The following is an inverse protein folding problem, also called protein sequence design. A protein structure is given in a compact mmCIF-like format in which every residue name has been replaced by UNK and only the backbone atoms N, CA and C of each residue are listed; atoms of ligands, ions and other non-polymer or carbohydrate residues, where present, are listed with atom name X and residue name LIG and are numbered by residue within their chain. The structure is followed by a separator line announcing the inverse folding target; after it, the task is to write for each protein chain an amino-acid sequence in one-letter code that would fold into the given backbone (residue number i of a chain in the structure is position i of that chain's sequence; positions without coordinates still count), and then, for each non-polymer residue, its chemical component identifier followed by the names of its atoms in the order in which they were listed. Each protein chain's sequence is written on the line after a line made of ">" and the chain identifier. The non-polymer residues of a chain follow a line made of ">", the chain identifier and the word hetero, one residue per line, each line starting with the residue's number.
data_IF_362252092255
#
_entry.id   IF_362252092255
#
_cell.length_a   1.000
_cell.length_b   1.000
_cell.length_c   1.000
_cell.angle_alpha   90.00
_cell.angle_beta   90.00
_cell.angle_gamma   90.00
#
_symmetry.space_group_name_H-M   'P 1'
#
loop_
_entity.id
_entity.type
_entity.pdbx_description
1 polymer ?
#
# COMPACT_ATOMS: atom_id res chain seq x y z
N UNK A 1 38.40 -4.20 15.68
CA UNK A 1 38.81 -2.86 16.44
C UNK A 1 36.99 -2.11 16.13
N UNK A 2 35.80 -2.50 16.53
CA UNK A 2 34.58 -1.47 16.54
C UNK A 2 33.92 -1.76 17.96
N UNK A 3 34.78 -1.98 18.89
CA UNK A 3 33.83 -2.18 19.76
C UNK A 3 34.16 -0.81 21.12
N UNK A 4 34.56 0.50 20.30
CA UNK A 4 34.25 1.05 20.81
C UNK A 4 33.43 2.55 20.70
N UNK A 5 32.47 2.19 19.86
CA UNK A 5 31.69 2.99 19.74
C UNK A 5 30.26 2.37 20.41
N UNK A 6 29.83 1.62 20.84
CA UNK A 6 28.80 0.94 21.71
C UNK A 6 28.54 1.61 22.88
N UNK A 7 29.76 2.39 23.56
CA UNK A 7 30.25 2.41 24.72
C UNK A 7 29.63 3.79 25.09
N UNK A 8 29.51 4.64 23.36
CA UNK A 8 29.55 5.92 23.81
C UNK A 8 28.00 5.97 23.46
N UNK A 9 27.05 5.49 23.25
CA UNK A 9 25.93 5.64 22.84
C UNK A 9 24.87 5.29 24.25
N UNK A 10 25.32 4.93 25.30
CA UNK A 10 24.34 4.03 26.34
C UNK A 10 25.31 4.51 27.72
N UNK A 11 25.42 6.02 27.26
CA UNK A 11 26.07 6.86 28.45
C UNK A 11 24.49 7.72 29.88
N UNK A 12 23.85 7.50 30.51
CA UNK A 12 22.84 7.43 31.14
C UNK A 12 22.63 9.13 31.58
N UNK A 13 23.40 9.98 31.03
CA UNK A 13 23.06 11.12 31.22
C UNK A 13 22.83 11.61 29.78
N UNK A 14 22.35 11.14 28.83
CA UNK A 14 22.28 11.74 27.24
C UNK A 14 20.49 11.49 27.59
N UNK A 15 19.72 11.90 28.36
CA UNK A 15 18.11 11.72 27.56
C UNK A 15 17.74 12.74 26.67
N UNK A 16 18.72 13.44 26.26
CA UNK A 16 18.35 14.19 24.66
C UNK A 16 18.24 13.40 23.22
N UNK A 17 19.67 12.63 23.62
CA UNK A 17 19.81 11.98 22.35
C UNK A 17 18.94 10.55 22.35
N UNK A 18 18.35 10.28 23.38
CA UNK A 18 17.52 8.85 23.18
C UNK A 18 16.32 9.09 23.31
N UNK A 19 15.79 9.99 23.54
CA UNK A 19 14.47 11.16 22.79
C UNK A 19 14.66 11.34 21.33
N UNK A 20 15.48 11.79 21.19
CA UNK A 20 15.72 12.36 19.49
C UNK A 20 15.75 10.60 18.71
N UNK A 21 16.28 9.65 19.32
CA UNK A 21 15.96 8.31 18.69
C UNK A 21 15.30 8.03 19.01
N UNK A 22 14.15 7.89 19.43
CA UNK A 22 13.22 7.50 19.83
C UNK A 22 12.16 8.20 19.06
N UNK A 23 12.61 9.33 18.75
CA UNK A 23 11.72 10.49 18.27
C UNK A 23 12.01 10.02 16.53
N UNK A 24 13.06 9.88 16.09
CA UNK A 24 13.50 9.75 14.82
C UNK A 24 12.62 7.90 14.44
N UNK A 25 12.78 7.37 15.03
CA UNK A 25 11.76 5.85 15.09
C UNK A 25 10.16 6.08 14.82
N UNK A 26 9.65 7.05 15.41
CA UNK A 26 8.22 7.09 15.57
C UNK A 26 7.86 7.59 14.26
N UNK A 27 8.71 8.44 13.41
CA UNK A 27 8.36 9.19 11.93
C UNK A 27 8.20 8.28 11.00
N UNK A 28 6.99 6.87 11.78
CA UNK A 28 7.00 6.02 10.73
C UNK A 28 5.51 6.99 9.67
N UNK A 29 5.75 7.07 8.70
CA UNK A 29 4.70 7.57 7.50
C UNK A 29 3.55 7.34 7.72
N UNK A 30 2.67 8.41 8.55
CA UNK A 30 1.29 8.07 8.39
C UNK A 30 -0.06 8.01 7.41
N UNK A 31 0.42 6.65 6.68
CA UNK A 31 -0.24 5.74 6.13
C UNK A 31 -1.82 6.04 6.22
N UNK A 32 -2.27 6.67 5.41
CA UNK A 32 -3.69 6.75 5.36
C UNK A 32 -4.45 5.24 5.48
N UNK A 33 -4.89 5.00 6.89
CA UNK A 33 -5.77 3.78 6.83
C UNK A 33 -6.62 3.88 5.85
N UNK A 34 -7.43 3.15 4.99
CA UNK A 34 -8.57 3.35 3.96
C UNK A 34 -9.75 2.59 5.25
N UNK A 35 -11.07 2.25 5.33
CA UNK A 35 -11.39 1.36 5.99
C UNK A 35 -11.17 0.24 4.31
N UNK A 36 -11.66 -1.26 4.39
CA UNK A 36 -11.65 -1.98 3.91
C UNK A 36 -12.59 -2.07 2.97
N UNK A 37 -13.98 -1.62 2.94
CA UNK A 37 -14.90 -1.41 2.21
C UNK A 37 -14.45 -0.56 1.39
N UNK A 38 -13.45 0.51 0.85
CA UNK A 38 -13.28 1.17 0.76
C UNK A 38 -12.31 0.78 -0.88
N UNK A 39 -11.89 -0.38 -0.95
CA UNK A 39 -11.25 -1.34 -1.79
C UNK A 39 -12.23 -1.43 -2.95
N UNK A 40 -12.30 -1.14 -4.41
CA UNK A 40 -12.97 -1.52 -4.86
C UNK A 40 -12.45 -2.55 -5.10
N UNK A 41 -14.21 -3.58 -5.64
CA UNK A 41 -14.95 -4.45 -5.63
C UNK A 41 -15.39 -5.47 -4.17
N UNK A 42 -14.90 -5.12 -3.10
CA UNK A 42 -14.92 -5.10 -1.82
C UNK A 42 -16.30 -4.71 -1.32
N UNK A 43 -17.45 -5.48 -1.83
CA UNK A 43 -18.79 -5.06 -1.00
C UNK A 43 -18.72 -5.64 0.26
N UNK A 44 -20.01 -4.90 0.97
CA UNK A 44 -20.46 -5.51 2.45
C UNK A 44 -20.50 -6.70 2.64
N UNK A 45 -20.92 -7.71 1.84
CA UNK A 45 -20.96 -9.41 1.70
C UNK A 45 -19.07 -9.44 2.20
N UNK A 46 -18.52 -9.06 1.74
CA UNK A 46 -16.94 -9.01 1.66
C UNK A 46 -16.07 -8.69 2.64
N UNK A 47 -16.58 -7.78 3.11
CA UNK A 47 -16.00 -6.64 4.10
C UNK A 47 -16.89 -7.07 5.62
N UNK A 48 -17.61 -7.90 5.43
CA UNK A 48 -18.57 -8.00 6.67
C UNK A 48 -17.50 -9.81 7.14
N UNK A 49 -17.30 -10.50 5.87
CA UNK A 49 -16.30 -12.01 6.21
C UNK A 49 -14.64 -11.52 6.60
N UNK A 50 -14.42 -10.23 5.94
CA UNK A 50 -13.42 -9.84 6.36
C UNK A 50 -12.79 -9.15 8.00
N UNK A 51 -14.10 -8.24 7.98
CA UNK A 51 -13.97 -8.09 9.24
C UNK A 51 -13.77 -8.98 10.59
N UNK A 52 -14.87 -9.89 10.43
CA UNK A 52 -15.06 -11.29 11.41
C UNK A 52 -13.74 -12.15 11.25
N UNK A 53 -12.88 -11.83 10.44
CA UNK A 53 -11.54 -12.21 10.07
C UNK A 53 -10.19 -11.21 10.92
N UNK A 54 -11.00 -10.12 11.01
CA UNK A 54 -10.08 -8.86 11.94
C UNK A 54 -9.02 -8.10 10.92
N UNK A 55 -9.94 -7.81 9.88
CA UNK A 55 -9.40 -6.90 8.63
C UNK A 55 -10.32 -6.20 8.05
N UNK A 56 -10.17 -4.91 9.16
CA UNK A 56 -11.27 -3.77 9.08
C UNK A 56 -10.65 -2.27 8.25
N UNK A 57 -9.08 -2.83 8.29
CA UNK A 57 -8.56 -1.83 7.33
C UNK A 57 -7.86 -2.06 6.28
N UNK A 58 -6.95 -1.47 5.21
CA UNK A 58 -6.30 -1.77 4.24
C UNK A 58 -5.20 -1.96 4.85
N UNK A 59 -4.26 -1.45 5.77
CA UNK A 59 -3.34 -1.61 7.00
C UNK A 59 -3.25 -3.19 7.56
N UNK A 60 -4.49 -3.87 7.98
CA UNK A 60 -4.81 -4.79 8.62
C UNK A 60 -4.51 -5.87 7.62
N UNK A 61 -5.30 -5.63 6.40
CA UNK A 61 -5.32 -6.75 5.20
C UNK A 61 -3.62 -6.76 4.44
N UNK A 62 -2.94 -5.55 4.39
CA UNK A 62 -1.16 -5.87 3.69
C UNK A 62 -1.00 -6.10 5.33
N UNK A 63 -0.85 -6.25 6.50
CA UNK A 63 0.09 -6.74 7.45
C UNK A 63 -0.49 -8.39 7.52
N UNK A 64 -1.23 -9.09 6.92
CA UNK A 64 -2.12 -10.30 7.30
C UNK A 64 -1.18 -10.63 5.76
N UNK A 65 -1.74 -10.22 4.47
CA UNK A 65 -1.69 -10.57 3.42
C UNK A 65 -0.03 -10.54 2.16
N UNK A 66 0.47 -9.74 3.11
CA UNK A 66 1.71 -9.28 2.13
C UNK A 66 2.29 -10.51 1.79
N UNK A 67 2.38 -11.47 2.42
CA UNK A 67 3.18 -12.65 1.96
C UNK A 67 1.56 -13.75 1.19
N UNK A 68 2.60 -14.62 0.67
CA UNK A 68 1.53 -16.23 0.10
C UNK A 68 0.63 -16.58 1.08
N UNK A 69 1.92 -17.26 1.92
CA UNK A 69 0.78 -17.79 3.43
C UNK A 69 -0.09 -17.03 3.74
N UNK A 70 -0.12 -16.14 4.14
CA UNK A 70 -1.35 -14.56 4.70
C UNK A 70 -2.39 -14.78 3.92
N UNK A 71 -2.48 -15.02 2.78
CA UNK A 71 -3.72 -15.09 1.77
C UNK A 71 -4.11 -15.85 1.48
N UNK A 72 -3.50 -16.95 1.36
CA UNK A 72 -3.95 -18.52 1.91
C UNK A 72 -4.41 -19.03 3.00
N UNK A 73 -4.50 -18.82 3.85
CA UNK A 73 -4.81 -18.79 5.40
C UNK A 73 -6.33 -17.83 5.02
N UNK A 74 -6.03 -16.94 4.65
CA UNK A 74 -6.95 -15.82 4.85
C UNK A 74 -8.34 -16.39 3.78
N UNK A 75 -7.88 -16.70 3.08
CA UNK A 75 -8.84 -17.18 1.56
C UNK A 75 -9.87 -18.86 2.35
N UNK A 76 -8.75 -19.80 2.98
CA UNK A 76 -9.10 -20.57 3.76
C UNK A 76 -10.05 -20.36 4.79
N UNK A 77 -9.69 -19.46 5.51
CA UNK A 77 -10.70 -18.89 6.94
C UNK A 77 -11.86 -18.72 6.14
N UNK A 78 -12.11 -17.32 5.46
CA UNK A 78 -13.01 -16.76 4.82
C UNK A 78 -14.42 -17.24 3.54
N UNK A 79 -13.45 -18.46 3.17
CA UNK A 79 -14.06 -18.92 1.69
C UNK A 79 -13.85 -18.10 0.47
N UNK A 80 -13.34 -17.12 0.55
CA UNK A 80 -13.35 -16.15 -0.50
C UNK A 80 -11.75 -16.69 -1.36
N UNK A 81 -11.68 -16.47 -2.41
CA UNK A 81 -10.72 -16.71 -3.43
C UNK A 81 -9.26 -16.05 -3.42
N UNK A 82 -8.36 -17.16 -3.37
CA UNK A 82 -6.92 -16.13 -3.09
C UNK A 82 -6.55 -15.32 -4.01
N UNK A 83 -7.16 -15.38 -5.21
CA UNK A 83 -6.98 -14.54 -6.48
C UNK A 83 -7.65 -13.24 -5.69
N UNK A 84 -8.78 -13.14 -5.37
CA UNK A 84 -9.32 -11.89 -4.76
C UNK A 84 -8.97 -10.98 -3.93
N UNK A 85 -8.31 -12.24 -3.07
CA UNK A 85 -7.01 -11.58 -1.83
C UNK A 85 -6.25 -10.83 -1.90
N UNK A 86 -5.53 -11.26 -3.06
CA UNK A 86 -4.41 -11.03 -3.49
C UNK A 86 -4.75 -9.91 -4.65
N UNK A 87 -5.53 -9.53 -5.62
CA UNK A 87 -6.12 -8.29 -5.76
C UNK A 87 -6.41 -7.17 -4.96
N UNK A 88 -6.98 -7.33 -3.67
CA UNK A 88 -7.73 -6.08 -2.75
C UNK A 88 -6.21 -6.65 -2.02
N UNK A 89 -5.11 -7.43 -1.65
CA UNK A 89 -3.93 -6.63 -0.82
C UNK A 89 -3.28 -6.09 -1.90
N UNK A 90 -3.31 -6.23 -3.47
CA UNK A 90 -2.37 -5.07 -4.37
C UNK A 90 -3.04 -3.65 -4.57
N UNK A 91 -4.63 -4.59 -4.63
CA UNK A 91 -5.10 -2.35 -3.96
C UNK A 91 -4.88 -1.78 -2.79
N UNK A 92 -4.75 -2.41 -1.71
CA UNK A 92 -4.48 -1.92 -0.27
C UNK A 92 -3.10 -1.40 -0.38
N UNK A 93 -1.59 -2.10 -1.22
CA UNK A 93 -0.83 -1.50 -1.50
C UNK A 93 -0.18 -0.35 -2.29
N UNK A 94 -1.20 0.11 -3.51
CA UNK A 94 -1.59 1.01 -3.98
C UNK A 94 -1.73 2.25 -3.14
N UNK A 95 -2.91 1.70 -2.23
CA UNK A 95 -3.28 3.16 -1.96
C UNK A 95 -2.90 3.48 -0.78
N UNK A 96 -1.45 3.13 -0.24
CA UNK A 96 -0.45 3.46 0.29
C UNK A 96 0.26 5.26 -0.03
N UNK A 97 -0.09 5.51 -0.93
CA UNK A 97 0.25 6.64 -1.87
C UNK A 97 -0.55 7.59 -1.64
N UNK A 98 -0.35 8.91 -1.27
CA UNK A 98 -1.69 9.69 -1.34
C UNK A 98 -2.07 10.21 -2.55
N UNK A 99 -3.42 10.18 -2.85
CA UNK A 99 -4.27 10.40 -3.92
C UNK A 99 -4.33 9.35 -4.62
N UNK A 100 -4.13 7.97 -4.11
CA UNK A 100 -4.21 6.73 -4.80
C UNK A 100 -5.96 6.59 -3.68
N UNK A 101 -6.97 6.22 -4.40
CA UNK A 101 -8.42 5.42 -3.61
C UNK A 101 -8.63 4.34 -4.25
N UNK A 102 -9.46 3.50 -4.19
CA UNK A 102 -9.99 2.18 -4.53
C UNK A 102 -10.33 2.89 -6.14
N UNK A 103 -11.45 3.30 -6.93
CA UNK A 103 -11.50 3.57 -8.19
C UNK A 103 -9.95 3.79 -8.86
N UNK A 104 -9.53 4.74 -8.50
CA UNK A 104 -7.77 4.57 -9.17
C UNK A 104 -6.72 3.37 -9.27
N UNK A 105 -6.82 2.56 -7.66
CA UNK A 105 -6.09 1.53 -8.07
C UNK A 105 -6.60 0.73 -8.64
N UNK A 106 -8.05 0.47 -9.10
CA UNK A 106 -8.49 -0.56 -10.23
C UNK A 106 -8.08 -0.33 -11.75
N UNK A 107 -8.02 0.92 -11.95
CA UNK A 107 -7.57 2.01 -13.09
C UNK A 107 -5.80 1.95 -13.46
N UNK A 108 -5.33 1.47 -12.31
CA UNK A 108 -3.69 1.04 -12.75
C UNK A 108 -3.43 -0.23 -12.64
N UNK A 109 -4.33 -0.69 -12.05
CA UNK A 109 -4.69 -2.47 -12.25
C UNK A 109 -4.91 -2.97 -13.74
N UNK A 110 -5.62 -1.96 -14.00
CA UNK A 110 -6.31 -2.36 -15.24
C UNK A 110 -5.32 -1.77 -16.61
N UNK A 111 -4.50 -0.69 -15.89
CA UNK A 111 -3.63 -0.12 -16.97
C UNK A 111 -1.87 -1.17 -16.75
N UNK A 112 -2.02 -2.35 -16.03
CA UNK A 112 -1.04 -3.22 -15.72
C UNK A 112 -0.19 -2.76 -14.93
N UNK A 113 -0.52 -1.95 -13.59
CA UNK A 113 0.38 -1.59 -12.21
C UNK A 113 -0.26 -1.98 -11.27
N UNK A 114 -0.08 -3.35 -10.60
CA UNK A 114 -0.58 -3.99 -9.56
C UNK A 114 -0.30 -3.31 -8.08
N UNK A 115 1.19 -3.09 -8.13
CA UNK A 115 1.48 -2.71 -6.67
C UNK A 115 2.70 -1.21 -6.71
N UNK A 116 2.89 -1.20 -5.82
CA UNK A 116 3.78 0.26 -5.01
C UNK A 116 5.23 -0.33 -5.68
N UNK A 117 5.81 -1.49 -5.92
CA UNK A 117 6.93 -2.13 -6.38
C UNK A 117 7.06 -1.87 -8.15
N UNK A 118 6.29 -1.95 -8.83
CA UNK A 118 5.70 -1.82 -10.21
C UNK A 118 5.31 -0.59 -10.39
N UNK A 119 4.52 0.56 -9.53
CA UNK A 119 4.67 1.93 -9.73
C UNK A 119 5.56 2.70 -9.74
N UNK A 120 6.64 2.52 -8.79
CA UNK A 120 7.31 2.99 -8.79
C UNK A 120 8.69 3.07 -10.13
N UNK A 121 8.71 1.82 -10.75
CA UNK A 121 9.78 1.99 -11.77
C UNK A 121 9.02 2.78 -13.11
N UNK A 122 7.66 3.07 -12.96
CA UNK A 122 6.78 3.60 -14.28
C UNK A 122 7.42 4.99 -14.61
N UNK A 123 7.18 5.69 -15.87
CA UNK A 123 7.68 6.54 -16.78
C UNK A 123 6.24 7.29 -16.60
N UNK A 124 5.85 8.72 -16.20
CA UNK A 124 4.72 9.09 -15.55
C UNK A 124 4.27 9.68 -17.23
N UNK A 125 4.97 10.19 -17.78
CA UNK A 125 4.66 10.33 -18.97
C UNK A 125 4.50 9.64 -20.35
N UNK A 126 4.59 8.11 -20.01
CA UNK A 126 4.33 6.80 -20.80
C UNK A 126 2.58 6.10 -20.04
N UNK A 127 2.83 6.78 -18.64
CA UNK A 127 1.68 5.97 -17.70
C UNK A 127 0.27 6.39 -17.89
N UNK A 128 0.75 7.92 -17.88
CA UNK A 128 -0.83 8.90 -17.84
C UNK A 128 -1.81 8.89 -19.39
N UNK A 129 -1.10 8.55 -20.09
CA UNK A 129 -1.92 8.68 -21.40
C UNK A 129 -2.30 7.28 -21.42
N UNK A 130 -1.36 6.04 -21.22
CA UNK A 130 -2.58 4.59 -20.88
C UNK A 130 -3.88 4.64 -19.57
N UNK A 131 -3.75 5.45 -18.77
CA UNK A 131 -4.30 5.70 -17.61
C UNK A 131 -5.61 6.37 -18.63
N UNK A 132 -5.51 7.14 -18.91
CA UNK A 132 -6.37 8.18 -20.31
C UNK A 132 -7.37 7.10 -21.06
N UNK A 133 -6.13 6.54 -22.00
CA UNK A 133 -6.83 5.23 -23.00
C UNK A 133 -7.69 4.06 -22.16
N UNK A 134 -7.35 3.62 -21.33
CA UNK A 134 -8.26 2.79 -20.17
C UNK A 134 -9.05 2.95 -19.47
N UNK A 135 -9.22 4.02 -19.30
CA UNK A 135 -10.43 4.93 -18.59
C UNK A 135 -11.40 5.19 -19.39
N UNK A 136 -10.78 5.61 -20.58
CA UNK A 136 -11.94 5.76 -21.89
C UNK A 136 -12.68 4.62 -22.58
N UNK A 137 -12.13 3.59 -22.36
CA UNK A 137 -12.54 2.37 -22.47
C UNK A 137 -13.59 1.91 -21.58
N UNK A 138 -13.09 2.35 -20.45
CA UNK A 138 -13.39 0.91 -19.11
C UNK A 138 -14.22 1.90 -17.86
N UNK A 139 -14.47 3.63 -18.00
CA UNK A 139 -15.02 3.79 -17.16
C UNK A 139 -14.94 3.07 -15.92
N UNK A 140 -13.73 3.49 -15.27
CA UNK A 140 -13.42 3.36 -13.88
C UNK A 140 -12.72 4.05 -12.49
N UNK A 141 -12.89 5.30 -13.44
CA UNK A 141 -12.67 6.26 -12.65
C UNK A 141 -13.15 8.03 -13.24
N UNK A 142 -13.71 9.07 -12.40
CA UNK A 142 -14.58 9.83 -12.59
C UNK A 142 -13.80 10.54 -13.67
N UNK A 143 -12.12 10.85 -12.74
CA UNK A 143 -11.08 11.75 -13.29
C UNK A 143 -9.69 11.30 -13.16
N UNK A 144 -9.25 11.48 -14.19
CA UNK A 144 -7.41 10.74 -14.52
C UNK A 144 -6.53 11.71 -13.83
N UNK A 145 -5.84 11.46 -12.90
CA UNK A 145 -4.74 12.08 -12.14
C UNK A 145 -4.26 13.24 -13.80
N UNK A 146 -4.01 14.16 -13.82
CA UNK A 146 -2.93 14.54 -14.54
C UNK A 146 -1.49 14.02 -14.42
N UNK A 147 -0.50 14.50 -15.21
CA UNK A 147 0.69 14.25 -15.26
C UNK A 147 1.62 14.63 -14.41
N UNK A 148 1.34 15.73 -14.10
CA UNK A 148 1.99 16.42 -12.41
C UNK A 148 1.66 15.54 -11.51
N UNK A 149 0.59 15.21 -11.27
CA UNK A 149 -0.21 14.62 -9.76
C UNK A 149 0.72 13.07 -10.14
N UNK A 150 0.76 12.39 -11.17
CA UNK A 150 1.40 10.90 -11.26
C UNK A 150 2.84 10.66 -11.33
N UNK A 151 3.96 12.13 -11.71
CA UNK A 151 4.83 11.98 -11.29
C UNK A 151 4.74 12.33 -9.60
N UNK A 152 4.28 13.42 -9.24
CA UNK A 152 4.15 13.12 -7.72
C UNK A 152 3.80 11.70 -6.66
N UNK A 153 2.68 10.65 -7.46
CA UNK A 153 2.89 9.63 -6.71
C UNK A 153 3.73 8.73 -6.82
N UNK A 154 4.28 8.54 -8.40
CA UNK A 154 5.84 8.06 -8.62
C UNK A 154 6.95 8.31 -7.42
N UNK A 155 6.97 9.46 -7.57
CA UNK A 155 7.79 10.05 -6.43
C UNK A 155 7.68 9.39 -5.42
N UNK A 156 6.78 9.63 -4.68
CA UNK A 156 6.43 9.27 -3.12
C UNK A 156 6.00 7.42 -3.01
N UNK A 157 6.05 7.13 -4.50
CA UNK A 157 5.77 5.06 -4.33
C UNK A 157 7.26 5.00 -4.39
N UNK A 158 8.52 5.68 -4.57
CA UNK A 158 9.95 5.60 -4.56
C UNK A 158 10.40 5.65 -3.38
N UNK A 159 10.10 6.02 -2.30
CA UNK A 159 10.10 6.43 -0.75
C UNK A 159 9.40 5.37 -0.20
N UNK A 160 8.57 4.38 -0.69
CA UNK A 160 7.90 2.97 0.26
C UNK A 160 8.61 2.22 -0.03
N UNK A 161 9.21 1.30 1.32
CA UNK A 161 9.04 -0.28 1.22
C UNK A 161 8.17 -1.25 0.17
N UNK A 162 8.71 -1.92 -0.56
CA UNK A 162 7.88 -2.77 -1.49
C UNK A 162 7.62 -3.68 -0.48
N UNK A 163 5.98 -4.28 -0.39
CA UNK A 163 5.89 -4.87 1.07
C UNK A 163 5.24 -6.04 0.26
N UNK A 164 4.46 -6.65 -0.73
CA UNK A 164 3.69 -7.40 -1.04
C UNK A 164 5.20 -8.31 -2.14
N UNK A 165 5.01 -10.11 -1.82
CA UNK A 165 5.38 -11.27 -1.28
C UNK A 165 4.98 -12.19 -2.56
N UNK A 166 5.10 -12.50 -3.79
CA UNK A 166 4.64 -13.41 -4.77
C UNK A 166 5.03 -14.93 -4.40
#
# INVERSE_FOLDING_TARGET
>A
KNTKIWALICHPKNKCLTLYVTFLLTFKSKSMAYKIIDIEGVGDVYAAKLNEAGIATTEDLLAKCAKKSGRVALAEATGISEKLVLRWTNHADLMRISGIAGQFAELLEAAGVDTVKEFRHRVAANLQPKLEEVNAEKHLCGRVPALSEVEKMIAQAKELEPIIEY
#
